data_IF_039217759477
#
_entry.id   IF_039217759477
#
_cell.length_a   1.000
_cell.length_b   1.000
_cell.length_c   1.000
_cell.angle_alpha   90.00
_cell.angle_beta   90.00
_cell.angle_gamma   90.00
#
_symmetry.space_group_name_H-M   'P 1'
#
loop_
_entity.id
_entity.type
_entity.pdbx_description
1 polymer ?
#
# COMPACT_ATOMS: atom_id res chain seq x y z
N UNK A 1 -3.87 -6.25 -1.78
CA UNK A 1 -2.63 -6.52 -1.77
C UNK A 1 -1.71 -6.27 -3.07
N UNK A 2 -0.38 -5.91 -2.96
CA UNK A 2 0.54 -5.56 -3.92
C UNK A 2 0.49 -6.12 -5.05
N UNK A 3 0.73 -7.85 -4.81
CA UNK A 3 0.78 -8.65 -5.78
C UNK A 3 0.20 -8.82 -6.75
N UNK A 4 -1.24 -8.94 -6.11
CA UNK A 4 -2.79 -8.72 -7.12
C UNK A 4 -2.76 -7.97 -7.93
N UNK A 5 -2.73 -6.85 -7.67
CA UNK A 5 -2.59 -5.43 -8.60
C UNK A 5 -1.58 -5.64 -9.34
N UNK A 6 -0.30 -5.43 -9.17
CA UNK A 6 0.66 -5.54 -10.26
C UNK A 6 0.63 -6.86 -10.83
N UNK A 7 -0.38 -7.86 -10.86
CA UNK A 7 -0.37 -8.79 -11.47
C UNK A 7 -1.51 -8.80 -12.73
N UNK A 8 -2.53 -7.87 -12.34
CA UNK A 8 -3.65 -7.41 -12.80
C UNK A 8 -3.23 -6.71 -13.81
N UNK A 9 -2.50 -5.57 -13.44
CA UNK A 9 -2.44 -4.54 -14.24
C UNK A 9 -1.19 -4.73 -15.36
N UNK A 10 -0.15 -5.38 -14.89
CA UNK A 10 1.05 -5.66 -15.66
C UNK A 10 1.16 -6.81 -16.35
N UNK A 11 0.27 -8.01 -16.45
CA UNK A 11 0.25 -9.32 -16.68
C UNK A 11 1.65 -9.88 -16.01
N UNK A 12 1.92 -9.91 -15.10
CA UNK A 12 2.78 -10.70 -14.47
C UNK A 12 2.93 -12.28 -13.98
N UNK A 13 2.94 -12.81 -14.62
CA UNK A 13 1.99 -14.47 -14.42
C UNK A 13 3.20 -15.23 -13.41
N UNK A 14 5.16 -14.82 -13.55
CA UNK A 14 5.57 -15.85 -13.16
C UNK A 14 6.55 -14.42 -12.28
N UNK A 15 5.75 -14.57 -10.89
CA UNK A 15 6.85 -14.09 -9.90
C UNK A 15 7.28 -15.26 -9.09
N UNK A 16 8.57 -15.36 -8.79
CA UNK A 16 8.90 -16.23 -7.96
C UNK A 16 8.94 -15.70 -6.27
N UNK A 17 7.70 -16.21 -5.59
CA UNK A 17 7.81 -15.60 -4.43
C UNK A 17 8.65 -15.64 -3.42
N UNK A 18 9.62 -16.76 -3.43
CA UNK A 18 10.57 -16.77 -2.64
C UNK A 18 11.94 -16.01 -2.96
N UNK A 19 11.58 -15.70 -4.21
CA UNK A 19 12.46 -14.41 -4.05
C UNK A 19 11.94 -12.64 -4.39
N UNK A 20 11.24 -12.23 -3.90
CA UNK A 20 10.54 -11.38 -3.41
C UNK A 20 11.37 -10.86 -2.16
N UNK A 21 12.23 -9.79 -2.84
CA UNK A 21 13.05 -8.89 -1.60
C UNK A 21 11.97 -8.03 -1.22
N UNK A 22 12.11 -7.82 -0.09
CA UNK A 22 11.22 -6.19 0.86
C UNK A 22 11.82 -5.60 1.60
N UNK A 23 11.72 -4.21 0.78
CA UNK A 23 13.00 -3.55 1.82
C UNK A 23 11.82 -2.32 2.64
N UNK A 24 11.53 -1.79 4.21
CA UNK A 24 11.16 -0.69 4.32
C UNK A 24 11.72 0.27 4.15
N UNK A 25 11.12 1.28 3.54
CA UNK A 25 11.78 2.44 3.18
C UNK A 25 11.17 3.54 4.25
N UNK A 26 10.22 4.10 4.77
CA UNK A 26 9.53 4.52 5.93
C UNK A 26 8.42 3.65 6.29
N UNK A 27 8.16 4.39 7.84
CA UNK A 27 7.47 3.98 8.62
C UNK A 27 7.44 4.66 9.44
N UNK A 28 6.22 5.67 9.66
CA UNK A 28 5.90 7.44 9.92
C UNK A 28 4.33 7.39 10.04
N UNK A 29 3.85 7.69 11.22
CA UNK A 29 2.35 8.17 11.32
C UNK A 29 2.04 8.89 10.93
N UNK A 30 0.31 8.85 10.06
CA UNK A 30 -0.47 8.51 8.88
C UNK A 30 -0.30 10.59 9.46
N UNK A 31 -0.12 11.12 8.45
CA UNK A 31 0.06 13.02 8.39
C UNK A 31 -1.75 12.84 8.55
N UNK A 32 -2.02 14.52 9.09
CA UNK A 32 -3.26 14.95 9.15
C UNK A 32 -3.82 14.90 7.42
N UNK A 33 -3.03 16.01 6.64
CA UNK A 33 -3.40 15.61 5.15
C UNK A 33 -4.05 14.36 4.28
N UNK A 34 -2.87 13.71 5.09
CA UNK A 34 -3.25 12.04 4.22
C UNK A 34 -4.69 11.64 4.93
N UNK A 35 -4.87 11.66 6.41
CA UNK A 35 -5.70 10.73 6.91
C UNK A 35 -6.73 12.15 6.82
N UNK A 36 -7.38 13.06 6.29
CA UNK A 36 -8.13 13.75 5.29
C UNK A 36 -8.78 13.72 4.06
N UNK A 37 -7.34 13.15 3.44
CA UNK A 37 -7.50 12.99 2.01
C UNK A 37 -8.57 11.70 1.41
N UNK A 38 -8.13 10.84 2.75
CA UNK A 38 -8.63 9.40 2.96
C UNK A 38 -10.05 9.57 3.58
N UNK A 39 -9.91 9.85 4.07
CA UNK A 39 -11.99 10.24 5.02
C UNK A 39 -12.85 10.92 4.43
N UNK A 40 -11.69 11.99 3.54
CA UNK A 40 -13.16 12.38 2.45
C UNK A 40 -13.25 11.51 1.49
N UNK A 41 -12.63 10.78 0.60
CA UNK A 41 -12.92 9.93 -0.23
C UNK A 41 -13.86 8.99 -0.11
N UNK A 42 -13.66 8.34 1.60
CA UNK A 42 -14.66 7.25 1.83
C UNK A 42 -15.21 7.80 2.53
N UNK A 43 -15.76 8.93 3.03
CA UNK A 43 -17.28 9.84 3.42
C UNK A 43 -18.01 9.78 2.38
N UNK A 44 -17.58 10.08 1.18
CA UNK A 44 -18.34 10.28 0.12
C UNK A 44 -18.64 8.67 -0.86
N UNK A 45 -17.39 7.87 -0.39
CA UNK A 45 -18.34 6.40 -1.06
C UNK A 45 -19.25 5.57 -0.21
N UNK A 46 -18.34 6.09 1.12
CA UNK A 46 -19.55 5.52 2.01
C UNK A 46 -21.27 5.39 2.84
N UNK A 47 -21.33 4.81 3.53
CA UNK A 47 -22.68 5.28 3.54
C UNK A 47 -23.09 5.24 5.48
N UNK A 48 -23.25 6.52 5.91
CA UNK A 48 -23.54 7.24 7.04
C UNK A 48 -22.80 7.76 8.24
N UNK A 49 -21.27 7.43 7.84
CA UNK A 49 -19.72 8.64 8.68
C UNK A 49 -19.68 9.61 8.04
N UNK A 50 -19.77 10.19 8.94
CA UNK A 50 -18.82 11.34 8.50
C UNK A 50 -17.53 11.90 8.31
N UNK A 51 -16.82 13.25 7.08
CA UNK A 51 -15.44 12.77 7.06
C UNK A 51 -14.84 12.95 8.34
N UNK A 52 -15.37 13.11 9.43
CA UNK A 52 -14.59 13.57 10.73
C UNK A 52 -14.10 11.61 11.43
N UNK A 53 -15.58 11.14 11.12
CA UNK A 53 -15.35 9.86 12.13
C UNK A 53 -14.30 9.31 11.25
N UNK A 54 -14.64 9.15 9.95
CA UNK A 54 -12.97 8.42 9.04
C UNK A 54 -12.03 8.98 9.47
N UNK A 55 -11.57 10.27 9.34
CA UNK A 55 -10.28 11.00 9.93
C UNK A 55 -9.94 10.48 11.46
N UNK A 56 -10.88 9.89 12.19
CA UNK A 56 -10.56 9.25 13.26
C UNK A 56 -9.90 7.86 13.28
N UNK A 57 -10.39 7.27 12.32
CA UNK A 57 -10.01 6.06 11.61
C UNK A 57 -8.42 6.10 11.42
N UNK A 58 -8.16 7.03 10.93
CA UNK A 58 -6.93 7.04 10.19
C UNK A 58 -5.92 7.87 10.74
N UNK A 59 -5.88 8.38 12.16
CA UNK A 59 -5.20 9.29 12.93
C UNK A 59 -5.00 9.04 14.39
N UNK A 60 -6.28 8.54 14.83
CA UNK A 60 -6.75 8.87 16.43
C UNK A 60 -5.78 7.40 16.96
N UNK A 61 -5.24 6.44 16.48
CA UNK A 61 -5.35 5.06 16.99
C UNK A 61 -3.85 4.90 16.73
N UNK A 62 -3.07 5.65 16.34
CA UNK A 62 -1.83 5.27 16.17
C UNK A 62 -0.85 4.61 14.66
N UNK A 63 -2.40 4.74 14.00
CA UNK A 63 -2.35 4.36 12.61
C UNK A 63 -0.98 4.85 11.60
N UNK A 64 0.10 4.06 11.14
CA UNK A 64 1.21 4.37 10.48
C UNK A 64 0.96 3.91 9.04
N UNK A 65 1.67 4.82 8.55
CA UNK A 65 1.96 4.76 6.74
C UNK A 65 3.00 4.17 6.53
N UNK A 66 3.38 2.84 6.21
CA UNK A 66 4.17 1.63 5.71
C UNK A 66 4.85 1.86 4.39
N UNK A 67 5.40 2.87 4.02
CA UNK A 67 6.38 2.69 2.87
C UNK A 67 7.25 1.66 2.63
N UNK A 68 6.81 0.63 1.43
CA UNK A 68 8.43 -0.32 1.09
C UNK A 68 8.51 -0.26 0.07
N UNK A 69 9.74 -1.01 -0.61
CA UNK A 69 9.71 -1.02 -1.71
C UNK A 69 10.37 -2.87 -2.15
N UNK A 70 9.50 -2.92 -2.89
CA UNK A 70 9.40 -4.57 -3.63
C UNK A 70 9.94 -4.91 -4.78
N UNK A 71 10.70 -5.69 -4.88
CA UNK A 71 11.60 -6.32 -6.09
C UNK A 71 11.05 -7.49 -5.88
N UNK A 72 10.78 -7.67 -7.38
CA UNK A 72 10.35 -9.17 -7.38
C UNK A 72 11.40 -9.85 -9.00
N UNK A 73 11.54 -10.62 -8.86
CA UNK A 73 12.79 -11.40 -9.99
C UNK A 73 11.47 -12.90 -10.73
N UNK A 74 12.36 -12.75 -11.97
CA UNK A 74 11.29 -13.80 -12.42
C UNK A 74 12.10 -14.50 -12.65
N UNK A 75 12.10 -16.21 -13.03
CA UNK A 75 13.13 -17.21 -13.64
C UNK A 75 14.45 -16.83 -14.11
N UNK A 76 14.90 -15.66 -14.98
CA UNK A 76 15.18 -15.53 -15.87
C UNK A 76 16.61 -13.98 -15.16
N UNK A 77 15.92 -13.91 -13.93
CA UNK A 77 16.95 -13.26 -13.30
C UNK A 77 16.71 -11.53 -13.24
N UNK A 78 15.83 -11.38 -14.07
CA UNK A 78 15.10 -9.66 -14.64
C UNK A 78 14.33 -9.30 -13.40
N UNK A 79 14.60 -8.26 -13.17
CA UNK A 79 13.79 -7.95 -11.91
C UNK A 79 12.84 -6.30 -12.63
N UNK A 80 11.89 -6.69 -11.23
CA UNK A 80 10.85 -5.39 -11.70
C UNK A 80 11.01 -5.11 -10.44
N UNK A 81 11.11 -3.54 -9.81
CA UNK A 81 11.23 -2.89 -8.70
C UNK A 81 9.74 -1.55 -8.57
N UNK A 82 9.23 -1.62 -7.25
CA UNK A 82 8.20 -0.93 -6.88
C UNK A 82 8.04 -0.45 -5.72
N UNK A 83 7.59 1.15 -5.62
CA UNK A 83 7.74 1.23 -4.15
C UNK A 83 5.79 1.31 -4.33
N UNK A 84 5.34 0.47 -2.77
CA UNK A 84 4.40 0.80 -2.04
C UNK A 84 3.70 1.38 -0.99
N UNK A 85 2.78 1.75 -0.65
CA UNK A 85 2.68 2.32 0.52
C UNK A 85 1.39 1.65 0.93
N UNK A 86 1.05 1.64 2.60
CA UNK A 86 0.03 0.88 2.85
C UNK A 86 -0.18 1.60 4.28
N UNK A 87 -1.61 1.05 4.56
CA UNK A 87 -1.88 1.60 6.29
C UNK A 87 -1.71 0.57 7.22
N UNK A 88 -1.27 0.61 8.46
CA UNK A 88 -1.23 -0.58 9.56
C UNK A 88 -2.20 0.47 10.54
N UNK A 89 -3.04 -0.02 11.05
CA UNK A 89 -3.22 -0.22 12.67
C UNK A 89 -3.30 -1.23 13.48
N UNK A 90 -3.61 -0.65 14.42
CA UNK A 90 -3.57 -1.62 15.83
C UNK A 90 -4.33 -2.65 16.19
N UNK A 91 -5.87 -2.08 15.78
CA UNK A 91 -6.64 -2.63 16.06
C UNK A 91 -7.58 -3.58 14.71
N UNK A 92 -7.40 -3.44 13.28
CA UNK A 92 -7.42 -4.00 12.28
C UNK A 92 -6.16 -4.56 12.05
N UNK A 93 -5.93 -6.05 11.52
CA UNK A 93 -5.18 -6.60 11.23
C UNK A 93 -5.14 -6.60 9.69
N UNK A 94 -5.53 -5.58 9.03
CA UNK A 94 -6.30 -5.57 7.92
C UNK A 94 -4.91 -4.06 7.20
N UNK A 95 -4.07 -4.33 6.55
CA UNK A 95 -3.18 -3.56 5.73
C UNK A 95 -4.15 -3.03 4.46
N UNK A 96 -4.70 -2.05 4.60
CA UNK A 96 -5.28 -1.14 3.50
C UNK A 96 -4.06 -0.42 2.30
N UNK A 97 -3.79 -1.04 1.05
CA UNK A 97 -2.90 -1.07 0.10
C UNK A 97 -3.70 0.52 0.09
N UNK A 98 -2.76 1.45 -0.44
CA UNK A 98 -3.10 2.75 -1.11
C UNK A 98 -2.30 2.96 -2.05
N UNK A 99 -1.46 1.98 -2.34
CA UNK A 99 -0.81 2.40 -4.32
C UNK A 99 0.35 1.77 -4.06
N UNK A 100 0.89 2.33 -5.53
CA UNK A 100 1.89 1.78 -5.62
C UNK A 100 2.75 2.93 -7.22
N UNK A 101 4.04 2.89 -6.93
CA UNK A 101 4.51 3.21 -8.14
C UNK A 101 5.82 2.79 -8.53
N UNK A 102 5.97 2.41 -9.98
CA UNK A 102 6.85 1.32 -11.03
C UNK A 102 8.46 2.65 -10.59
N UNK A 103 9.32 1.83 -9.99
CA UNK A 103 10.52 2.36 -10.20
C UNK A 103 11.46 2.01 -11.22
N UNK A 104 11.19 0.47 -11.46
CA UNK A 104 11.87 -0.06 -12.80
C UNK A 104 11.05 -1.18 -12.70
N UNK A 105 11.18 -1.92 -14.48
CA UNK A 105 10.48 -2.69 -15.02
C UNK A 105 11.42 -3.14 -16.38
N UNK A 106 11.63 -4.65 -16.18
CA UNK A 106 12.56 -5.49 -16.90
C UNK A 106 11.95 -6.31 -17.92
N UNK A 107 10.59 -7.10 -16.97
CA UNK A 107 9.68 -7.93 -17.94
C UNK A 107 8.33 -7.73 -17.90
#
# INVERSE_FOLDING_TARGET
MLTTVVKNDLGVALVEREKIAVEVLDLSPVSDVLARQLAKADSKAGKGLSENDYYGFYHAQGVLNLTAKYTYTNSKGKRDVFIASSLLNDDECSVRFNGYMTLSREF
#
